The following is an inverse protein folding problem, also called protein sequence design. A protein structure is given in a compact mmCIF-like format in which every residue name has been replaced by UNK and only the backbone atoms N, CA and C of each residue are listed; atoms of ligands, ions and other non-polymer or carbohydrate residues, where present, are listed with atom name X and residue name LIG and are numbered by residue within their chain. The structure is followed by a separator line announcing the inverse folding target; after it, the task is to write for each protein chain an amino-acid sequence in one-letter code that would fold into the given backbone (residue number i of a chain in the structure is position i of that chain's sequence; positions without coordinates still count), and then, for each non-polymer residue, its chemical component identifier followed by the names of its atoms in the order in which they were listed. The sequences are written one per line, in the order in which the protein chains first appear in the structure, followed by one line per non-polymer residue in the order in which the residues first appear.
data_IF_715621063659
#
_entry.id   IF_715621063659
#
_cell.length_a   1.000
_cell.length_b   1.000
_cell.length_c   1.000
_cell.angle_alpha   90.00
_cell.angle_beta   90.00
_cell.angle_gamma   90.00
#
_symmetry.space_group_name_H-M   'P 1'
#
loop_
_entity.id
_entity.type
_entity.pdbx_description
1 polymer ?
#
# COMPACT_ATOMS: atom_id res chain seq x y z
N UNK A 1 31.32 -7.40 14.33
CA UNK A 1 30.34 -7.92 14.44
C UNK A 1 29.33 -6.75 13.45
N UNK A 2 28.62 -7.32 12.31
CA UNK A 2 27.72 -6.42 10.98
C UNK A 2 26.61 -7.26 10.64
N UNK A 3 25.85 -7.08 11.75
CA UNK A 3 23.98 -7.94 11.35
C UNK A 3 23.72 -6.88 9.94
N UNK A 4 24.17 -6.82 8.71
CA UNK A 4 23.44 -6.31 7.96
C UNK A 4 22.09 -7.09 7.89
N UNK A 5 21.11 -6.38 8.69
CA UNK A 5 19.78 -6.67 7.87
C UNK A 5 18.91 -6.06 6.63
N UNK A 6 19.37 -6.63 5.22
CA UNK A 6 18.97 -6.80 4.21
C UNK A 6 17.33 -7.37 4.71
N UNK A 7 16.63 -6.66 5.12
CA UNK A 7 15.08 -6.93 5.21
C UNK A 7 14.62 -6.81 3.59
N UNK A 8 14.94 -8.16 3.20
CA UNK A 8 13.82 -8.34 1.73
C UNK A 8 12.74 -8.06 1.39
N UNK A 9 12.30 -6.95 1.13
CA UNK A 9 10.83 -6.93 0.82
C UNK A 9 10.13 -7.67 -0.84
N UNK A 10 9.87 -8.69 -0.01
CA UNK A 10 9.36 -9.91 -1.17
C UNK A 10 8.53 -9.56 -1.67
N UNK A 11 8.24 -9.02 -2.85
CA UNK A 11 6.42 -9.28 -3.20
C UNK A 11 6.73 -9.85 -4.51
N UNK A 12 6.48 -11.35 -4.22
CA UNK A 12 6.12 -12.11 -5.21
C UNK A 12 4.98 -11.96 -6.18
N UNK A 13 4.79 -11.83 -7.66
CA UNK A 13 4.12 -11.56 -8.05
C UNK A 13 3.43 -13.10 -8.59
N UNK A 14 2.41 -13.18 -7.67
CA UNK A 14 1.72 -14.53 -8.20
C UNK A 14 0.70 -14.05 -9.57
N UNK A 15 1.31 -14.26 -10.86
CA UNK A 15 0.04 -14.30 -12.05
C UNK A 15 -1.00 -14.80 -11.80
N UNK A 16 -2.51 -14.08 -11.43
CA UNK A 16 -3.39 -15.01 -11.77
C UNK A 16 -3.86 -14.26 -13.59
N UNK A 17 -3.43 -15.41 -14.30
CA UNK A 17 -3.93 -15.13 -15.59
C UNK A 17 -6.10 -15.83 -15.26
N UNK A 18 -6.13 -14.56 -15.47
CA UNK A 18 -7.85 -14.89 -15.91
C UNK A 18 -8.55 -13.61 -16.62
N UNK A 19 -7.88 -14.28 -18.14
CA UNK A 19 -8.57 -13.91 -19.04
C UNK A 19 -9.37 -14.84 -20.03
N UNK A 20 -10.88 -14.99 -19.64
CA UNK A 20 -11.62 -14.98 -21.07
C UNK A 20 -13.19 -14.90 -20.37
N UNK A 21 -14.00 -13.40 -20.70
CA UNK A 21 -15.23 -13.44 -20.47
C UNK A 21 -15.64 -13.02 -22.42
N UNK A 22 -16.85 -13.23 -22.78
CA UNK A 22 -17.87 -12.77 -23.74
C UNK A 22 -19.23 -12.61 -23.04
N UNK A 23 -19.72 -11.50 -23.73
CA UNK A 23 -21.21 -11.12 -23.26
C UNK A 23 -22.03 -11.53 -24.01
N UNK A 24 -23.38 -11.12 -23.46
CA UNK A 24 -24.62 -10.65 -23.66
C UNK A 24 -25.92 -11.69 -22.96
N UNK A 25 -27.52 -11.71 -22.58
CA UNK A 25 -28.00 -10.57 -23.03
C UNK A 25 -29.18 -11.07 -21.87
N UNK A 26 -30.30 -10.05 -21.88
CA UNK A 26 -30.48 -8.72 -21.81
C UNK A 26 -31.45 -8.40 -20.90
N UNK A 27 -32.75 -7.00 -20.72
CA UNK A 27 -33.43 -6.37 -20.02
C UNK A 27 -34.99 -7.24 -20.03
N UNK A 28 -35.77 -6.41 -18.80
CA UNK A 28 -36.47 -5.54 -19.29
C UNK A 28 -36.89 -4.65 -18.34
N UNK A 29 -37.42 -3.29 -18.55
CA UNK A 29 -37.84 -2.52 -18.24
C UNK A 29 -39.01 -2.43 -17.40
N UNK A 30 -39.51 -1.71 -16.54
CA UNK A 30 -39.88 -0.54 -16.15
C UNK A 30 -40.00 0.43 -14.90
N UNK A 31 -40.70 1.57 -15.12
CA UNK A 31 -41.40 2.57 -13.86
C UNK A 31 -40.40 3.82 -13.52
N UNK A 32 -40.65 5.13 -13.28
CA UNK A 32 -40.44 6.34 -13.06
C UNK A 32 -40.68 7.05 -11.99
N UNK A 33 -39.96 7.22 -10.59
CA UNK A 33 -39.74 7.71 -9.42
C UNK A 33 -39.31 8.31 -9.53
N UNK A 34 -39.32 10.13 -9.31
CA UNK A 34 -38.55 10.88 -9.15
C UNK A 34 -38.22 11.10 -7.81
N UNK A 35 -38.27 10.44 -7.07
CA UNK A 35 -37.32 10.89 -5.38
C UNK A 35 -36.08 11.73 -6.14
N UNK A 36 -36.24 12.62 -5.36
CA UNK A 36 -35.18 13.93 -4.93
C UNK A 36 -34.41 13.32 -3.83
N UNK A 37 -33.42 12.26 -4.39
CA UNK A 37 -32.24 11.51 -3.79
C UNK A 37 -31.09 12.74 -2.83
N UNK A 38 -31.42 12.75 -1.80
CA UNK A 38 -30.87 13.53 -1.04
C UNK A 38 -29.48 13.17 -1.15
N UNK A 39 -28.42 13.25 -1.87
CA UNK A 39 -27.18 12.80 -1.46
C UNK A 39 -26.46 12.42 -0.07
N UNK A 40 -26.94 11.47 0.53
CA UNK A 40 -25.92 10.48 1.53
C UNK A 40 -24.92 10.16 0.88
N UNK A 41 -23.59 10.64 1.52
CA UNK A 41 -22.58 9.71 1.06
C UNK A 41 -22.95 8.54 1.06
N UNK A 42 -22.20 7.30 -0.05
CA UNK A 42 -22.23 5.92 0.25
C UNK A 42 -21.46 5.60 1.00
N UNK A 43 -22.43 5.06 2.00
CA UNK A 43 -22.13 3.82 3.20
C UNK A 43 -21.56 3.47 2.97
N UNK A 44 -20.17 2.95 3.59
CA UNK A 44 -19.13 1.83 3.26
C UNK A 44 -19.51 0.57 3.43
N UNK A 45 -19.18 -0.32 2.83
CA UNK A 45 -19.64 -1.56 3.07
C UNK A 45 -18.71 -2.48 4.21
N UNK A 46 -19.50 -3.06 5.07
CA UNK A 46 -18.37 -3.99 5.55
C UNK A 46 -18.52 -5.39 5.44
N UNK A 47 -17.73 -6.08 5.82
CA UNK A 47 -17.83 -7.60 5.52
C UNK A 47 -18.49 -7.60 3.95
N UNK A 48 -18.40 -7.06 2.59
CA UNK A 48 -19.10 -7.58 1.88
C UNK A 48 -17.82 -8.13 0.75
N UNK A 49 -17.76 -9.16 1.02
CA UNK A 49 -17.00 -9.87 0.18
C UNK A 49 -16.23 -9.34 -1.76
N UNK A 50 -17.42 -8.69 -2.42
CA UNK A 50 -17.66 -8.57 -3.73
C UNK A 50 -16.94 -6.97 -3.40
N UNK A 51 -17.07 -6.11 -2.88
CA UNK A 51 -16.47 -4.82 -2.44
C UNK A 51 -15.19 -5.04 -1.84
N UNK A 52 -14.67 -5.84 -1.22
CA UNK A 52 -13.44 -6.10 -0.71
C UNK A 52 -12.66 -6.78 -1.70
N UNK A 53 -12.95 -7.57 -2.25
CA UNK A 53 -12.15 -8.09 -3.53
C UNK A 53 -12.23 -7.25 -4.86
N UNK A 54 -12.90 -6.13 -4.71
CA UNK A 54 -12.85 -5.17 -6.09
C UNK A 54 -11.68 -3.96 -5.32
N UNK A 55 -11.91 -3.61 -4.23
CA UNK A 55 -10.99 -2.62 -3.36
C UNK A 55 -9.79 -3.16 -2.89
N UNK A 56 -9.05 -4.48 -2.62
CA UNK A 56 -7.94 -5.16 -2.70
C UNK A 56 -7.52 -5.09 -4.40
N UNK A 57 -8.07 -5.24 -5.33
CA UNK A 57 -8.05 -5.29 -6.34
C UNK A 57 -7.49 -3.72 -7.72
N UNK A 58 -7.95 -2.77 -6.29
CA UNK A 58 -7.75 -1.45 -6.94
C UNK A 58 -5.87 -0.99 -5.89
N UNK A 59 -6.29 -0.97 -4.98
CA UNK A 59 -4.90 -1.33 -4.03
C UNK A 59 -3.67 -1.82 -4.55
N UNK A 60 -3.74 -3.19 -5.21
CA UNK A 60 -3.09 -4.27 -5.85
C UNK A 60 -2.32 -3.49 -6.96
N UNK A 61 -3.49 -2.82 -7.80
CA UNK A 61 -3.28 -2.32 -9.33
C UNK A 61 -2.09 -1.15 -8.77
N UNK A 62 -2.79 -0.18 -8.10
CA UNK A 62 -1.93 1.16 -7.43
C UNK A 62 -0.18 0.79 -7.48
N UNK A 63 -0.32 -0.21 -6.31
CA UNK A 63 0.60 -0.89 -5.66
C UNK A 63 1.99 -1.28 -6.73
N UNK A 64 1.45 -2.13 -7.53
CA UNK A 64 2.11 -2.80 -8.78
C UNK A 64 2.42 -1.91 -9.65
N UNK A 65 1.57 -0.54 -9.90
CA UNK A 65 1.83 0.79 -11.28
C UNK A 65 3.34 1.12 -10.53
N UNK A 66 3.62 1.19 -9.01
CA UNK A 66 4.79 2.04 -8.58
C UNK A 66 6.09 1.09 -8.15
N UNK A 67 5.63 -0.05 -8.08
CA UNK A 67 6.59 -1.61 -7.47
C UNK A 67 8.16 -1.20 -8.12
N UNK A 68 8.22 -0.22 -9.45
CA UNK A 68 9.58 -0.59 -10.00
C UNK A 68 10.36 1.03 -9.34
N UNK A 69 9.56 1.31 -9.13
CA UNK A 69 9.78 2.94 -8.73
C UNK A 69 10.63 2.94 -7.45
N UNK A 70 9.86 2.36 -6.64
CA UNK A 70 10.33 1.37 -5.07
C UNK A 70 11.40 0.62 -5.00
N UNK A 71 11.24 -0.36 -6.28
CA UNK A 71 13.15 -1.11 -6.15
C UNK A 71 14.18 -0.10 -6.88
N UNK A 72 13.85 0.87 -7.89
CA UNK A 72 14.93 1.51 -8.28
C UNK A 72 15.29 2.89 -7.45
N UNK A 73 14.39 3.42 -6.55
CA UNK A 73 15.04 3.43 -4.78
C UNK A 73 15.73 3.19 -4.07
N UNK A 74 15.22 1.66 -3.80
CA UNK A 74 16.14 0.85 -2.59
C UNK A 74 17.77 0.51 -2.90
N UNK A 75 17.41 0.10 -4.53
CA UNK A 75 18.81 -0.37 -5.58
C UNK A 75 19.88 0.88 -5.53
N UNK A 76 19.28 2.41 -5.56
CA UNK A 76 20.00 3.67 -5.57
C UNK A 76 20.73 3.57 -4.00
N UNK A 77 19.84 3.65 -3.12
CA UNK A 77 19.69 3.50 -1.29
C UNK A 77 20.89 2.90 -1.28
N UNK A 78 20.81 1.57 -1.69
CA UNK A 78 21.99 0.57 -1.22
C UNK A 78 23.20 0.71 -2.02
N UNK A 79 23.76 1.26 -3.37
CA UNK A 79 24.43 1.68 -3.51
C UNK A 79 25.09 2.58 -3.04
N UNK A 80 24.89 3.67 -2.57
CA UNK A 80 25.13 5.27 -1.74
C UNK A 80 25.72 4.65 -0.38
N UNK A 81 24.68 3.53 0.44
CA UNK A 81 25.30 3.27 1.21
C UNK A 81 26.12 2.41 1.37
N UNK A 82 26.58 1.43 0.59
CA UNK A 82 27.73 1.27 0.07
C UNK A 82 28.77 1.69 -0.40
N UNK A 83 29.00 2.50 -0.99
CA UNK A 83 29.62 3.90 -1.41
C UNK A 83 29.81 5.04 -0.18
N UNK A 84 29.14 4.48 1.17
CA UNK A 84 29.38 6.02 2.30
C UNK A 84 28.72 7.00 1.60
N UNK A 85 28.13 7.16 0.74
CA UNK A 85 28.47 8.04 -0.47
C UNK A 85 26.95 9.03 1.00
N UNK A 86 27.28 9.75 1.95
CA UNK A 86 25.91 10.51 2.29
C UNK A 86 25.48 12.00 1.42
N UNK A 87 25.74 12.31 0.81
CA UNK A 87 25.08 13.10 -0.12
C UNK A 87 24.41 13.32 -1.01
N UNK A 88 24.60 11.88 -1.53
CA UNK A 88 23.43 10.76 -2.90
C UNK A 88 22.26 9.87 -1.52
N UNK A 89 22.59 10.00 -0.56
CA UNK A 89 21.80 8.98 0.31
C UNK A 89 20.58 10.38 0.63
N UNK A 90 20.96 11.41 1.33
CA UNK A 90 20.39 12.17 1.22
C UNK A 90 19.18 13.21 -0.04
N UNK A 91 19.91 12.92 -1.05
CA UNK A 91 18.65 13.36 -2.19
C UNK A 91 18.08 12.19 -2.41
N UNK A 92 18.42 10.99 -2.43
CA UNK A 92 17.39 9.94 -2.45
C UNK A 92 16.35 9.62 -1.16
N UNK A 93 16.08 10.32 -0.44
CA UNK A 93 15.53 10.12 0.86
C UNK A 93 14.61 11.60 0.79
N UNK A 94 14.57 12.51 -0.10
CA UNK A 94 13.84 13.46 -0.51
C UNK A 94 13.23 13.20 -1.65
N UNK A 95 13.79 12.61 -2.43
CA UNK A 95 13.22 12.28 -3.55
C UNK A 95 12.41 10.89 -2.93
N UNK A 96 12.37 9.97 -2.12
CA UNK A 96 11.72 8.95 -1.56
C UNK A 96 10.65 9.55 -1.14
N UNK A 97 10.78 11.00 -0.33
CA UNK A 97 9.28 11.39 0.30
C UNK A 97 8.25 12.41 -0.19
N UNK A 98 8.93 12.44 -1.53
CA UNK A 98 8.08 13.44 -2.73
C UNK A 98 7.58 12.08 -3.71
N UNK A 99 8.34 10.74 -3.92
CA UNK A 99 7.29 9.41 -4.66
C UNK A 99 6.20 9.11 -2.91
N UNK A 100 6.51 9.42 -1.89
CA UNK A 100 5.90 8.47 -0.73
C UNK A 100 4.32 9.42 -0.46
N UNK A 101 4.34 11.05 -0.60
CA UNK A 101 3.51 11.79 -0.65
C UNK A 101 2.98 11.35 -1.41
N UNK A 102 3.34 11.10 -2.94
CA UNK A 102 2.43 10.99 -3.77
C UNK A 102 1.84 9.74 -3.73
N UNK A 103 2.47 8.54 -3.47
CA UNK A 103 1.78 7.09 -3.35
C UNK A 103 0.43 7.59 -2.30
N UNK A 104 0.82 8.07 -1.33
CA UNK A 104 -0.40 8.56 0.43
C UNK A 104 -1.22 9.16 -0.75
N UNK A 105 -1.39 10.45 -1.30
CA UNK A 105 -2.28 11.06 -2.15
C UNK A 105 -3.33 10.35 -3.02
N UNK A 106 -2.36 9.19 -3.59
CA UNK A 106 -3.26 8.18 -4.57
C UNK A 106 -3.95 7.00 -4.35
N UNK A 107 -3.27 6.70 -2.70
CA UNK A 107 -4.01 5.58 -1.68
C UNK A 107 -5.42 6.22 -1.55
N UNK A 108 -5.03 7.55 -1.06
CA UNK A 108 -6.24 7.99 -0.29
C UNK A 108 -7.05 8.29 -1.87
N UNK A 109 -6.80 8.93 -3.35
CA UNK A 109 -7.74 9.06 -4.31
C UNK A 109 -8.98 7.71 -4.47
N UNK A 110 -8.35 6.49 -4.26
CA UNK A 110 -9.21 5.24 -4.02
C UNK A 110 -10.33 5.56 -3.70
N UNK A 111 -11.59 4.87 -4.75
CA UNK A 111 -12.71 5.11 -4.46
C UNK A 111 -12.75 3.59 -4.14
N UNK A 112 -12.15 3.25 -2.87
CA UNK A 112 -12.60 2.30 -1.86
C UNK A 112 -14.27 1.92 -1.12
N UNK A 113 -14.98 1.16 -1.47
CA UNK A 113 -16.43 0.77 -1.10
C UNK A 113 -16.26 0.20 0.56
N UNK A 114 -15.04 -0.51 0.84
CA UNK A 114 -14.97 -1.96 2.25
C UNK A 114 -14.30 -1.00 3.16
N UNK A 115 -14.65 -1.04 4.32
CA UNK A 115 -14.61 -0.75 5.27
C UNK A 115 -13.13 -1.20 5.86
N UNK A 116 -12.67 -2.75 5.03
CA UNK A 116 -11.77 -3.31 5.94
C UNK A 116 -10.88 -2.49 5.37
N UNK A 117 -10.82 -2.39 3.34
CA UNK A 117 -10.03 -2.57 2.85
C UNK A 117 -9.74 -0.57 2.83
N UNK A 118 -10.07 0.07 3.25
CA UNK A 118 -9.47 1.14 3.72
C UNK A 118 -8.96 1.59 5.13
N UNK A 119 -9.32 0.59 6.54
CA UNK A 119 -8.53 0.24 7.00
C UNK A 119 -6.51 -0.02 6.65
N UNK A 120 -6.77 -0.97 5.90
CA UNK A 120 -5.60 -1.24 4.86
C UNK A 120 -5.02 -0.28 4.45
N UNK A 121 -5.45 0.69 3.84
CA UNK A 121 -5.12 2.02 3.08
C UNK A 121 -4.78 2.99 4.15
N UNK A 122 -5.19 2.63 5.19
CA UNK A 122 -4.44 3.78 6.25
C UNK A 122 -2.68 3.19 6.95
N UNK A 123 -3.55 1.92 7.24
CA UNK A 123 -1.87 1.05 7.62
C UNK A 123 -1.18 1.24 6.84
N UNK A 124 -1.18 1.07 5.19
CA UNK A 124 -0.07 0.70 4.29
C UNK A 124 0.39 2.58 4.57
N UNK A 125 -0.11 4.12 4.65
CA UNK A 125 -0.01 5.14 4.82
C UNK A 125 1.12 5.24 6.14
N UNK A 126 0.68 5.04 7.23
CA UNK A 126 1.49 4.56 8.21
C UNK A 126 2.68 4.19 8.03
N UNK A 127 2.56 2.66 7.28
CA UNK A 127 4.26 2.34 6.84
C UNK A 127 4.78 2.71 6.05
N UNK A 128 4.47 3.59 5.16
CA UNK A 128 5.27 4.49 4.28
C UNK A 128 5.67 5.39 4.79
N UNK A 129 4.88 6.09 5.67
CA UNK A 129 5.45 7.63 6.69
C UNK A 129 6.61 7.41 7.48
N UNK A 130 6.24 5.93 8.39
CA UNK A 130 7.44 5.52 9.08
C UNK A 130 8.31 4.87 8.59
N UNK A 131 8.66 4.32 6.92
CA UNK A 131 9.77 4.21 6.07
C UNK A 131 10.55 5.46 6.31
N UNK A 132 10.01 6.64 6.17
CA UNK A 132 10.43 7.85 5.81
C UNK A 132 11.09 8.53 7.07
N UNK A 133 10.60 8.13 7.99
CA UNK A 133 10.79 8.55 9.33
C UNK A 133 12.04 7.49 10.03
N UNK A 134 12.17 6.17 9.80
CA UNK A 134 13.03 5.69 9.90
C UNK A 134 14.70 5.96 8.59
N UNK A 135 14.33 6.40 7.49
CA UNK A 135 15.29 6.86 6.21
C UNK A 135 16.20 8.09 6.79
N UNK A 136 15.31 9.05 7.57
CA UNK A 136 15.24 10.78 7.93
C UNK A 136 16.54 9.95 9.76
N UNK A 137 16.04 9.38 10.33
CA UNK A 137 16.16 9.15 11.61
C UNK A 137 17.89 8.33 11.66
N UNK A 138 18.33 7.74 10.39
CA UNK A 138 19.41 6.53 9.75
C UNK A 138 20.63 7.35 9.48
N UNK A 139 20.17 8.86 8.04
CA UNK A 139 21.16 9.18 7.79
C UNK A 139 21.67 10.60 8.16
N UNK A 140 21.43 10.73 9.36
CA UNK A 140 21.75 11.99 10.25
C UNK A 140 23.22 11.77 10.60
N UNK A 141 23.95 12.56 10.73
CA UNK A 141 25.72 12.86 10.96
C UNK A 141 25.58 11.72 12.83
N UNK A 142 24.74 11.83 13.30
CA UNK A 142 24.80 11.83 15.15
C UNK A 142 23.56 10.67 15.10
N UNK A 143 23.23 9.55 14.67
CA UNK A 143 22.10 9.08 15.10
C UNK A 143 21.62 8.22 15.81
N UNK A 144 19.96 8.79 16.60
CA UNK A 144 19.44 8.43 17.92
C UNK A 144 19.19 6.70 17.46
N UNK A 145 20.08 6.00 18.22
CA UNK A 145 19.66 4.38 17.94
C UNK A 145 18.89 4.22 18.89
N UNK A 146 18.21 4.80 19.88
CA UNK A 146 17.00 4.68 20.60
C UNK A 146 15.35 4.87 19.85
N UNK A 147 15.79 5.67 19.14
CA UNK A 147 14.56 6.03 18.25
C UNK A 147 14.74 5.22 16.92
N UNK A 148 15.89 4.81 16.56
CA UNK A 148 15.55 4.14 14.84
C UNK A 148 15.04 2.81 15.68
N UNK A 149 15.70 2.02 16.45
CA UNK A 149 15.40 0.82 16.95
C UNK A 149 13.61 0.62 17.76
N UNK A 150 12.94 1.90 17.96
CA UNK A 150 11.84 1.72 18.63
C UNK A 150 10.95 1.86 16.82
N UNK A 151 11.19 3.09 16.26
CA UNK A 151 11.31 2.79 14.53
C UNK A 151 11.15 1.58 13.80
N UNK A 152 11.76 0.96 14.22
CA UNK A 152 12.25 -0.58 13.57
C UNK A 152 11.31 -1.43 14.04
N UNK A 153 10.99 -1.66 15.50
CA UNK A 153 10.02 -2.00 15.96
C UNK A 153 8.27 -2.34 15.74
N UNK A 154 7.67 -0.83 15.26
CA UNK A 154 6.73 -0.14 15.08
C UNK A 154 7.00 -0.85 13.50
N UNK A 155 7.79 -0.86 12.96
CA UNK A 155 7.68 -1.06 11.42
C UNK A 155 7.55 -2.56 11.22
N UNK A 156 8.15 -3.09 11.72
CA UNK A 156 8.10 -4.80 12.29
C UNK A 156 7.05 -5.29 12.48
N UNK A 157 6.03 -4.31 13.92
CA UNK A 157 4.76 -5.01 14.22
C UNK A 157 3.46 -4.76 13.16
N UNK A 158 3.73 -3.32 12.37
CA UNK A 158 2.94 -3.30 11.15
C UNK A 158 2.87 -3.84 10.31
N UNK A 159 3.86 -4.20 9.63
CA UNK A 159 4.05 -5.40 8.79
C UNK A 159 3.13 -6.56 8.61
N UNK A 160 3.46 -6.99 10.20
CA UNK A 160 2.78 -8.55 10.76
C UNK A 160 1.04 -7.92 10.26
N UNK A 161 0.98 -6.75 11.02
CA UNK A 161 -1.14 -6.39 11.06
C UNK A 161 -1.11 -6.76 9.66
N UNK A 162 -0.45 -5.75 8.99
CA UNK A 162 -0.70 -5.69 6.99
C UNK A 162 -0.74 -7.23 6.60
N UNK A 163 0.21 -7.65 7.19
CA UNK A 163 0.44 -9.72 6.73
C UNK A 163 -0.83 -9.76 6.99
N UNK A 164 -1.33 -10.32 8.17
CA UNK A 164 -2.42 -10.78 8.79
C UNK A 164 -3.42 -10.56 8.04
N UNK A 165 -3.68 -9.11 8.06
CA UNK A 165 -5.23 -8.70 7.75
C UNK A 165 -5.53 -8.78 6.39
N UNK A 166 -4.38 -8.50 5.66
CA UNK A 166 -4.17 -8.88 4.01
C UNK A 166 -4.52 -10.38 3.65
N UNK A 167 -3.44 -11.02 4.38
CA UNK A 167 -4.41 -12.94 4.54
C UNK A 167 -6.07 -13.09 4.83
N UNK A 168 -6.60 -12.21 5.51
CA UNK A 168 -8.12 -12.59 5.95
C UNK A 168 -9.01 -11.97 4.77
N UNK A 169 -8.26 -10.88 4.32
CA UNK A 169 -9.43 -10.02 3.54
C UNK A 169 -8.95 -10.97 2.11
N UNK A 170 -8.12 -11.46 2.23
CA UNK A 170 -7.77 -12.14 0.61
C UNK A 170 -8.85 -13.68 0.58
N UNK A 171 -8.71 -14.28 2.17
CA UNK A 171 -9.39 -15.14 2.15
C UNK A 171 -11.65 -14.79 1.72
N UNK A 172 -11.47 -13.35 2.38
CA UNK A 172 -13.16 -12.88 1.62
C UNK A 172 -13.23 -12.81 0.18
N UNK A 173 -12.36 -12.14 -0.18
CA UNK A 173 -12.43 -12.28 -1.58
C UNK A 173 -12.19 -13.26 -2.57
N UNK A 174 -11.31 -13.94 -2.31
CA UNK A 174 -11.87 -15.44 -2.84
C UNK A 174 -13.25 -16.20 -2.59
N UNK A 175 -13.62 -15.68 -1.55
CA UNK A 175 -15.28 -15.99 -1.40
C UNK A 175 -15.88 -15.12 -1.84
N UNK A 176 -15.81 -14.48 -2.46
CA UNK A 176 -16.63 -13.60 -3.51
C UNK A 176 -17.33 -14.32 -4.66
N UNK A 177 -18.55 -14.82 -5.10
CA UNK A 177 -19.11 -15.13 -5.77
C UNK A 177 -19.06 -14.27 -7.52
#
# INVERSE_FOLDING_TARGET
MKKRLLASLCVAAAALTACNQKPNEATPSSEKTVATAQTAAPSMSTNNNTDIKNDLNQVQTLSNSRAQEAIDFQNKATQAAQKGDKATLNSIVTEMKTYIDKLNTDLDALALKSTEVAAIRDKMKESNNLGIELSEASIVDNPDMKKITELQNRATALQKELVAEMQTLQTKANAAA
#
